data_IF_093524045904
#
_entry.id   IF_093524045904
#
_cell.length_a   1.000
_cell.length_b   1.000
_cell.length_c   1.000
_cell.angle_alpha   90.00
_cell.angle_beta   90.00
_cell.angle_gamma   90.00
#
_symmetry.space_group_name_H-M   'P 1'
#
loop_
_entity.id
_entity.type
_entity.pdbx_description
1 polymer ?
#
# COMPACT_ATOMS: atom_id res chain seq x y z
N UNK A 1 70.66 -36.68 11.36
CA UNK A 1 70.05 -36.75 12.50
C UNK A 1 70.00 -35.83 12.71
N UNK A 2 68.57 -35.23 13.23
CA UNK A 2 66.96 -35.48 13.10
C UNK A 2 67.57 -36.19 15.09
N UNK A 3 67.13 -35.01 16.23
CA UNK A 3 66.29 -34.78 17.24
C UNK A 3 66.48 -33.91 18.23
N UNK A 4 65.83 -33.13 17.99
CA UNK A 4 65.46 -31.55 19.26
C UNK A 4 64.59 -31.11 19.78
N UNK A 5 63.26 -31.51 18.48
CA UNK A 5 61.86 -30.88 18.75
C UNK A 5 61.08 -31.75 19.19
N UNK A 6 61.32 -32.97 19.47
CA UNK A 6 60.95 -33.74 20.35
C UNK A 6 60.24 -33.75 22.00
N UNK A 7 60.50 -32.62 22.31
CA UNK A 7 60.57 -32.62 23.84
C UNK A 7 59.48 -31.46 24.45
N UNK A 8 59.45 -30.14 23.52
CA UNK A 8 58.49 -29.04 24.30
C UNK A 8 57.18 -29.15 23.27
N UNK A 9 56.73 -30.33 22.39
CA UNK A 9 55.10 -30.26 21.79
C UNK A 9 54.56 -30.92 23.21
N UNK A 10 55.13 -31.55 24.17
CA UNK A 10 53.92 -32.28 24.58
C UNK A 10 53.54 -31.52 25.81
N UNK A 11 54.27 -30.44 26.44
CA UNK A 11 53.95 -29.37 27.44
C UNK A 11 53.06 -28.32 26.93
N UNK A 12 53.74 -27.95 25.17
CA UNK A 12 53.20 -26.94 25.10
C UNK A 12 51.53 -27.90 23.97
N UNK A 13 51.48 -28.72 24.14
CA UNK A 13 49.99 -29.16 24.08
C UNK A 13 49.45 -29.31 25.35
N UNK A 14 49.72 -29.46 26.50
CA UNK A 14 49.00 -29.82 27.21
C UNK A 14 48.72 -28.18 27.61
N UNK A 15 49.69 -27.30 27.42
CA UNK A 15 49.26 -25.55 28.14
C UNK A 15 48.33 -25.42 27.07
N UNK A 16 48.22 -25.35 25.47
CA UNK A 16 47.06 -25.02 24.87
C UNK A 16 45.78 -25.76 25.04
N UNK A 17 45.71 -27.08 25.54
CA UNK A 17 45.08 -27.83 25.94
C UNK A 17 43.71 -27.26 27.24
N UNK A 18 45.12 -26.81 27.83
CA UNK A 18 44.22 -26.19 29.26
C UNK A 18 43.91 -24.94 29.10
N UNK A 19 44.42 -23.78 28.16
CA UNK A 19 44.23 -22.83 27.62
C UNK A 19 42.92 -22.50 27.38
N UNK A 20 42.77 -23.93 25.88
CA UNK A 20 41.72 -24.11 25.34
C UNK A 20 40.46 -24.25 26.30
N UNK A 21 40.55 -25.22 27.19
CA UNK A 21 39.65 -25.43 27.83
C UNK A 21 38.72 -24.29 29.24
N UNK A 22 39.53 -23.56 29.16
CA UNK A 22 39.71 -22.60 30.09
C UNK A 22 38.71 -21.19 29.16
N UNK A 23 39.03 -21.05 27.53
CA UNK A 23 38.56 -19.85 27.09
C UNK A 23 37.43 -20.56 26.52
N UNK A 24 37.45 -21.64 25.93
CA UNK A 24 36.19 -22.26 24.89
C UNK A 24 34.74 -22.73 25.70
N UNK A 25 35.10 -23.32 27.15
CA UNK A 25 33.80 -23.42 28.10
C UNK A 25 32.92 -21.95 28.22
N UNK A 26 33.65 -20.71 28.53
CA UNK A 26 32.64 -19.86 28.85
C UNK A 26 32.33 -18.73 27.67
N UNK A 27 33.12 -19.11 26.59
CA UNK A 27 33.00 -18.43 25.09
C UNK A 27 31.40 -19.30 23.98
N UNK A 28 31.53 -20.48 24.44
CA UNK A 28 30.07 -21.22 24.24
C UNK A 28 29.29 -21.62 25.05
N UNK A 29 29.72 -21.30 26.38
CA UNK A 29 28.17 -21.25 27.19
C UNK A 29 27.65 -19.75 27.18
N UNK A 30 28.38 -18.23 26.95
CA UNK A 30 28.38 -16.64 26.29
C UNK A 30 27.40 -17.32 24.97
N UNK A 31 27.85 -17.59 24.14
CA UNK A 31 27.41 -17.88 22.86
C UNK A 31 25.74 -18.66 22.73
N UNK A 32 25.90 -19.59 23.57
CA UNK A 32 24.77 -20.58 23.98
C UNK A 32 23.55 -19.33 24.25
N UNK A 33 23.80 -18.62 25.51
CA UNK A 33 22.84 -17.82 26.05
C UNK A 33 22.30 -16.82 25.29
N UNK A 34 23.19 -15.93 24.22
CA UNK A 34 22.91 -15.20 23.26
C UNK A 34 22.02 -15.36 21.96
N UNK A 35 22.23 -17.25 21.84
CA UNK A 35 21.37 -17.38 20.62
C UNK A 35 19.91 -17.70 21.31
N UNK A 36 19.74 -18.30 22.62
CA UNK A 36 18.62 -18.56 23.55
C UNK A 36 18.33 -17.24 23.56
N UNK A 37 18.62 -16.03 23.82
CA UNK A 37 18.29 -14.33 23.90
C UNK A 37 17.90 -14.34 22.68
N UNK A 38 18.50 -14.07 21.59
CA UNK A 38 18.28 -14.23 20.21
C UNK A 38 16.94 -14.81 19.49
N UNK A 39 16.76 -16.30 20.25
CA UNK A 39 15.65 -17.11 19.89
C UNK A 39 14.31 -16.21 20.60
N UNK A 40 14.53 -16.06 21.84
CA UNK A 40 13.39 -15.74 22.75
C UNK A 40 12.71 -13.98 22.30
N UNK A 41 13.83 -13.06 21.53
CA UNK A 41 13.23 -11.89 21.22
C UNK A 41 12.50 -12.45 19.66
N UNK A 42 12.93 -13.50 18.62
CA UNK A 42 12.48 -13.27 17.82
C UNK A 42 10.77 -13.84 18.18
N UNK A 43 11.01 -14.88 18.75
CA UNK A 43 9.88 -15.77 19.26
C UNK A 43 8.85 -14.32 20.03
N UNK A 44 9.24 -13.39 20.91
CA UNK A 44 8.50 -12.26 21.03
C UNK A 44 7.55 -11.84 19.78
N UNK A 45 8.73 -11.18 19.37
CA UNK A 45 8.73 -10.40 18.31
C UNK A 45 7.42 -10.91 16.73
N UNK A 46 7.60 -12.68 16.93
CA UNK A 46 6.67 -13.01 16.46
C UNK A 46 5.54 -13.04 16.49
N UNK A 47 5.27 -13.28 18.11
CA UNK A 47 4.13 -13.61 18.69
C UNK A 47 3.29 -11.81 18.83
N UNK A 48 4.39 -11.20 18.81
CA UNK A 48 3.81 -9.80 18.60
C UNK A 48 3.17 -9.56 17.48
N UNK A 49 3.82 -9.26 16.14
CA UNK A 49 2.98 -10.03 14.89
C UNK A 49 1.63 -10.50 14.75
N UNK A 50 1.73 -11.96 15.43
CA UNK A 50 0.16 -12.66 15.25
C UNK A 50 -0.97 -12.29 16.40
N UNK A 51 -0.48 -11.48 17.31
CA UNK A 51 -1.36 -10.73 18.21
C UNK A 51 -2.14 -9.58 17.48
N UNK A 52 -1.44 -8.71 16.92
CA UNK A 52 -1.37 -7.55 15.97
C UNK A 52 -2.67 -8.38 15.05
N UNK A 53 -2.40 -9.04 14.07
CA UNK A 53 -3.09 -9.65 13.46
C UNK A 53 -4.34 -10.20 14.19
N UNK A 54 -4.53 -10.91 15.17
CA UNK A 54 -5.51 -10.88 16.30
C UNK A 54 -6.36 -9.59 16.46
N UNK A 55 -6.30 -8.82 16.68
CA UNK A 55 -6.54 -7.68 16.90
C UNK A 55 -7.23 -6.73 15.57
N UNK A 56 -6.67 -6.85 14.29
CA UNK A 56 -7.38 -6.89 12.99
C UNK A 56 -9.16 -7.43 12.47
N UNK A 57 -8.34 -9.13 13.00
CA UNK A 57 -9.26 -9.66 13.00
C UNK A 57 -10.85 -9.46 13.23
N UNK A 58 -10.44 -9.00 15.17
CA UNK A 58 -11.98 -8.44 15.46
C UNK A 58 -12.00 -7.15 15.25
N UNK A 59 -11.80 -6.22 14.40
CA UNK A 59 -11.66 -5.23 14.41
C UNK A 59 -12.68 -5.34 12.74
N UNK A 60 -12.18 -6.65 11.72
CA UNK A 60 -12.60 -6.93 10.92
C UNK A 60 -14.11 -7.36 11.19
N UNK A 61 -14.20 -8.34 11.79
CA UNK A 61 -15.80 -8.68 12.50
C UNK A 61 -16.78 -7.97 13.13
N UNK A 62 -16.16 -6.44 13.59
CA UNK A 62 -17.23 -5.19 14.02
C UNK A 62 -17.71 -4.98 13.07
N UNK A 63 -16.28 -4.42 12.05
CA UNK A 63 -17.06 -3.20 10.62
C UNK A 63 -18.04 -4.41 9.75
N UNK A 64 -17.61 -5.37 9.37
CA UNK A 64 -18.63 -6.29 8.79
C UNK A 64 -19.80 -6.79 8.73
N UNK A 65 -20.62 -6.32 10.51
CA UNK A 65 -21.45 -6.65 10.63
C UNK A 65 -21.43 -7.73 11.01
N UNK A 66 -20.70 -8.48 10.57
CA UNK A 66 -19.96 -10.76 11.43
C UNK A 66 -19.93 -10.66 12.73
N UNK A 67 -19.81 -9.85 13.46
CA UNK A 67 -19.57 -9.72 14.86
C UNK A 67 -20.27 -8.98 15.61
N UNK A 68 -21.23 -8.85 16.54
CA UNK A 68 -22.23 -7.93 17.28
C UNK A 68 -22.00 -8.62 18.77
N UNK A 69 -20.92 -7.53 19.55
CA UNK A 69 -21.35 -7.72 20.49
C UNK A 69 -21.92 -6.99 21.79
N UNK A 70 -22.90 -7.07 22.17
CA UNK A 70 -23.97 -6.20 23.01
C UNK A 70 -23.17 -5.55 24.33
N UNK A 71 -23.97 -4.55 24.50
CA UNK A 71 -23.42 -3.39 25.32
C UNK A 71 -22.79 -4.25 27.05
N UNK A 72 -21.68 -3.77 26.99
CA UNK A 72 -20.90 -4.63 28.00
C UNK A 72 -21.07 -6.06 28.49
N UNK A 73 -20.57 -6.68 26.92
CA UNK A 73 -20.83 -7.85 27.17
C UNK A 73 -19.25 -8.30 26.64
N UNK A 74 -18.50 -9.63 26.46
CA UNK A 74 -17.43 -10.05 26.01
C UNK A 74 -17.86 -11.10 25.11
N UNK A 75 -16.84 -11.37 24.02
CA UNK A 75 -17.06 -12.21 23.26
C UNK A 75 -16.11 -12.81 22.63
N UNK A 76 -15.78 -13.74 22.78
CA UNK A 76 -14.16 -14.65 22.57
C UNK A 76 -14.89 -15.04 20.82
N UNK A 77 -13.43 -14.97 19.77
CA UNK A 77 -13.71 -15.24 18.60
C UNK A 77 -13.39 -16.37 18.20
N UNK A 78 -13.64 -17.05 16.93
CA UNK A 78 -12.80 -18.54 16.90
C UNK A 78 -11.20 -18.52 17.12
N UNK A 79 -10.57 -19.39 17.44
CA UNK A 79 -8.89 -19.30 17.59
C UNK A 79 -8.75 -19.64 16.19
N UNK A 80 -7.47 -19.46 15.83
CA UNK A 80 -6.68 -19.35 14.38
C UNK A 80 -5.16 -19.42 14.56
N UNK A 81 -4.88 -19.74 13.52
CA UNK A 81 -3.42 -19.87 13.53
C UNK A 81 -2.26 -19.34 12.98
N UNK A 82 -1.66 -17.82 13.15
CA UNK A 82 -0.59 -17.12 11.93
C UNK A 82 0.98 -17.75 12.91
N UNK A 83 1.95 -17.96 11.92
CA UNK A 83 3.74 -17.69 12.36
C UNK A 83 3.89 -19.42 13.35
N UNK A 84 2.69 -20.26 13.15
CA UNK A 84 2.87 -21.28 14.37
C UNK A 84 2.41 -20.97 15.81
N UNK A 85 1.85 -19.50 15.78
CA UNK A 85 1.23 -19.31 17.24
C UNK A 85 -0.35 -19.12 17.08
N UNK A 86 -1.25 -20.03 18.36
CA UNK A 86 -2.23 -19.52 18.55
C UNK A 86 -2.41 -18.17 19.20
N UNK A 87 -3.80 -17.70 18.58
CA UNK A 87 -3.96 -16.51 18.38
C UNK A 87 -5.63 -16.92 18.71
N UNK A 88 -5.41 -16.55 20.71
CA UNK A 88 -7.20 -16.01 21.24
C UNK A 88 -7.39 -14.36 21.02
N UNK A 89 -8.66 -14.47 20.54
CA UNK A 89 -9.39 -13.00 20.69
C UNK A 89 -10.65 -12.61 21.10
N UNK A 90 -10.39 -11.99 22.42
CA UNK A 90 -11.55 -11.42 22.39
C UNK A 90 -12.59 -9.88 22.36
N UNK A 91 -13.22 -9.48 22.72
CA UNK A 91 -13.86 -8.00 22.24
C UNK A 91 -14.78 -8.02 22.98
N UNK A 92 -15.01 -6.94 23.97
CA UNK A 92 -15.32 -6.62 25.04
C UNK A 92 -15.90 -4.59 24.75
N UNK A 93 -17.08 -4.93 24.33
CA UNK A 93 -18.30 -4.10 24.30
C UNK A 93 -18.47 -2.81 25.76
N UNK A 94 -17.13 -1.82 26.20
CA UNK A 94 -17.50 -1.09 26.53
C UNK A 94 -18.24 0.26 27.57
N UNK A 95 -19.25 -0.13 25.69
CA UNK A 95 -20.41 1.10 26.03
C UNK A 95 -20.18 2.48 24.54
N UNK A 96 -21.05 3.01 24.29
CA UNK A 96 -20.73 4.44 23.75
C UNK A 96 -20.28 3.90 22.35
N UNK A 97 -20.24 2.39 22.05
CA UNK A 97 -19.69 2.19 20.59
C UNK A 97 -17.83 2.10 20.91
N UNK A 98 -17.60 2.39 21.87
CA UNK A 98 -16.14 1.64 22.47
C UNK A 98 -15.91 0.10 22.42
N UNK A 99 -15.10 -0.52 21.54
CA UNK A 99 -14.86 -1.95 21.89
C UNK A 99 -13.04 -2.01 22.41
N UNK A 100 -12.75 -2.79 23.56
CA UNK A 100 -11.35 -3.61 24.09
C UNK A 100 -11.55 -4.65 23.45
N UNK A 101 -10.21 -4.82 22.38
CA UNK A 101 -9.84 -6.11 21.83
C UNK A 101 -8.75 -6.38 22.52
N UNK A 102 -8.92 -8.07 22.88
CA UNK A 102 -7.52 -8.28 23.36
C UNK A 102 -7.35 -9.89 22.49
N UNK A 103 -5.96 -9.61 22.32
CA UNK A 103 -5.23 -10.74 21.16
C UNK A 103 -4.17 -11.20 21.70
N UNK A 104 -4.13 -12.57 22.14
CA UNK A 104 -3.31 -13.36 22.52
C UNK A 104 -2.61 -14.19 21.81
N UNK A 105 -1.14 -14.04 21.44
CA UNK A 105 -0.49 -15.16 20.79
C UNK A 105 0.35 -15.99 21.13
N UNK A 106 0.07 -17.35 21.32
CA UNK A 106 0.34 -18.61 22.49
C UNK A 106 1.92 -19.19 21.40
N UNK A 107 3.00 -19.29 21.43
CA UNK A 107 3.96 -20.41 21.19
C UNK A 107 3.53 -21.89 21.77
N UNK A 108 4.15 -22.51 21.11
CA UNK A 108 3.76 -24.06 21.16
C UNK A 108 4.34 -24.54 22.55
N UNK A 109 5.41 -24.17 23.06
CA UNK A 109 5.85 -24.06 24.58
C UNK A 109 5.35 -23.70 25.57
N UNK A 110 4.34 -23.13 24.98
CA UNK A 110 2.83 -21.78 25.63
C UNK A 110 3.79 -20.51 26.47
N UNK A 111 5.02 -20.07 25.83
CA UNK A 111 5.15 -18.98 26.06
C UNK A 111 3.87 -18.12 24.96
N UNK A 112 3.22 -16.58 25.91
CA UNK A 112 2.76 -15.99 24.98
C UNK A 112 2.31 -14.52 25.44
N UNK A 113 2.18 -13.77 24.10
CA UNK A 113 2.14 -12.08 23.78
C UNK A 113 0.90 -11.82 23.91
N UNK A 114 0.21 -10.84 25.16
CA UNK A 114 -0.78 -9.91 24.22
C UNK A 114 -1.07 -9.13 23.93
N UNK A 115 -1.15 -8.38 23.31
CA UNK A 115 -2.08 -7.06 22.49
C UNK A 115 -3.20 -6.79 23.17
N UNK A 116 -3.61 -5.55 23.47
CA UNK A 116 -4.74 -4.50 23.62
C UNK A 116 -5.14 -3.47 22.74
N UNK A 117 -6.20 -3.68 21.90
CA UNK A 117 -6.38 -2.02 21.54
C UNK A 117 -8.28 -1.68 21.58
N UNK A 118 -8.36 -0.10 21.81
CA UNK A 118 -9.19 0.42 22.31
C UNK A 118 -10.04 0.82 20.46
N UNK A 119 -11.19 0.61 20.19
CA UNK A 119 -11.61 0.82 18.96
C UNK A 119 -12.82 1.42 19.06
N UNK A 120 -13.31 2.87 18.45
CA UNK A 120 -14.15 3.43 18.59
C UNK A 120 -15.32 2.97 16.98
N UNK A 121 -16.40 1.79 16.98
CA UNK A 121 -16.99 1.62 16.10
C UNK A 121 -18.67 1.70 16.39
N UNK A 122 -18.55 3.19 15.43
CA UNK A 122 -20.19 3.34 15.26
C UNK A 122 -21.04 2.70 14.85
N UNK A 123 -21.66 2.06 16.07
CA UNK A 123 -22.85 1.22 15.55
C UNK A 123 -24.03 1.95 14.85
N UNK A 124 -23.90 1.13 13.89
CA UNK A 124 -24.78 1.80 12.56
C UNK A 124 -24.45 0.99 11.29
N UNK A 125 -25.67 0.44 10.89
CA UNK A 125 -25.02 0.09 8.93
C UNK A 125 -25.32 1.55 8.40
N UNK A 126 -24.03 1.45 8.16
CA UNK A 126 -23.75 3.57 7.39
C UNK A 126 -24.02 2.88 5.88
N UNK A 127 -25.42 3.22 5.61
CA UNK A 127 -25.82 3.20 4.40
C UNK A 127 -25.85 4.57 3.92
N UNK A 128 -24.53 5.21 4.28
CA UNK A 128 -24.47 6.55 3.49
C UNK A 128 -22.90 6.93 3.53
N UNK A 129 -22.57 7.88 2.82
CA UNK A 129 -20.99 8.09 2.82
C UNK A 129 -20.69 8.90 4.01
N UNK A 130 -19.00 8.01 4.15
CA UNK A 130 -18.22 8.36 5.14
C UNK A 130 -17.31 9.82 5.07
N UNK A 131 -17.75 10.58 5.65
CA UNK A 131 -17.81 11.98 5.81
C UNK A 131 -16.17 12.27 7.02
N UNK A 132 -15.11 12.63 6.29
CA UNK A 132 -14.08 12.83 7.14
C UNK A 132 -13.33 14.67 7.01
N UNK A 133 -13.77 15.44 8.69
CA UNK A 133 -14.07 16.58 8.56
C UNK A 133 -13.01 16.89 9.64
N UNK A 134 -11.87 16.24 10.51
CA UNK A 134 -11.03 16.48 10.95
C UNK A 134 -9.88 15.47 10.84
N UNK A 135 -8.65 15.72 11.17
CA UNK A 135 -7.31 15.07 10.85
C UNK A 135 -7.47 13.61 11.75
N UNK A 136 -7.19 12.84 11.25
CA UNK A 136 -7.19 11.50 11.41
C UNK A 136 -5.44 10.67 11.50
N UNK A 137 -5.34 10.16 12.69
CA UNK A 137 -4.14 9.38 12.77
C UNK A 137 -4.08 7.88 12.38
N UNK A 138 -3.31 7.39 11.86
CA UNK A 138 -3.27 5.45 11.33
C UNK A 138 -4.24 5.47 9.81
N UNK A 139 -4.56 4.32 9.79
CA UNK A 139 -5.48 4.11 8.30
C UNK A 139 -7.00 4.31 8.53
N UNK A 140 -7.47 4.52 7.17
CA UNK A 140 -8.78 4.74 7.51
C UNK A 140 -9.38 3.75 6.88
N UNK A 141 -10.66 3.20 7.25
CA UNK A 141 -11.17 2.27 6.30
C UNK A 141 -12.97 1.92 6.22
N UNK A 142 -13.49 2.38 5.06
CA UNK A 142 -15.30 3.07 5.07
C UNK A 142 -15.51 1.46 3.86
N UNK A 143 -16.53 0.82 4.70
CA UNK A 143 -17.43 0.30 4.04
C UNK A 143 -18.41 0.29 3.19
N UNK A 144 -18.23 1.78 2.35
CA UNK A 144 -18.93 2.50 1.23
C UNK A 144 -18.48 3.75 0.62
N UNK A 145 -18.94 4.31 -0.29
CA UNK A 145 -18.29 5.45 -0.59
C UNK A 145 -18.06 6.24 0.76
N UNK A 146 -16.88 7.39 0.13
CA UNK A 146 -16.22 8.22 1.20
C UNK A 146 -15.79 9.87 0.38
N UNK A 147 -15.83 10.72 1.45
CA UNK A 147 -15.46 12.02 1.14
C UNK A 147 -14.88 12.86 2.09
N UNK A 148 -13.42 13.19 1.42
CA UNK A 148 -12.39 13.93 2.55
C UNK A 148 -12.51 15.46 2.13
N UNK A 149 -12.94 16.05 3.00
CA UNK A 149 -13.50 17.77 2.55
C UNK A 149 -13.22 18.42 3.52
N UNK A 150 -11.84 19.01 3.16
CA UNK A 150 -11.09 20.31 3.95
C UNK A 150 -9.96 20.33 3.98
N UNK A 151 -9.22 21.30 5.22
CA UNK A 151 -7.60 20.95 4.87
C UNK A 151 -7.42 19.83 6.34
N UNK A 152 -8.03 18.91 5.58
CA UNK A 152 -7.87 17.72 6.63
C UNK A 152 -6.42 16.82 6.48
N UNK A 153 -5.33 15.78 6.87
CA UNK A 153 -4.77 15.06 7.32
C UNK A 153 -5.10 13.88 7.44
N UNK A 154 -4.80 12.56 6.69
CA UNK A 154 -5.01 11.52 7.15
C UNK A 154 -3.51 10.66 7.14
N UNK A 155 -3.21 10.82 8.57
CA UNK A 155 -1.72 9.84 8.58
C UNK A 155 -1.86 8.85 8.27
N UNK A 156 -2.35 7.98 7.26
CA UNK A 156 -1.97 6.80 7.31
C UNK A 156 -2.57 6.75 5.94
N UNK A 157 -2.77 5.41 4.86
CA UNK A 157 -3.45 4.59 4.17
C UNK A 157 -5.17 4.52 4.08
N UNK A 158 -5.31 4.66 2.93
CA UNK A 158 -7.34 4.60 3.18
C UNK A 158 -7.75 3.95 1.93
N UNK A 159 -8.73 3.41 2.60
CA UNK A 159 -9.51 2.42 1.83
C UNK A 159 -10.97 2.53 2.25
N UNK A 160 -11.29 2.43 0.72
CA UNK A 160 -13.12 2.51 0.57
C UNK A 160 -13.86 1.83 -0.34
N UNK A 161 -14.77 1.07 -0.07
CA UNK A 161 -15.16 -0.22 -0.66
C UNK A 161 -15.97 0.31 -1.96
N UNK A 162 -16.24 1.86 -1.88
CA UNK A 162 -17.05 2.32 -2.76
C UNK A 162 -16.18 3.57 -3.68
N UNK A 163 -17.14 4.74 -3.89
CA UNK A 163 -16.26 5.48 -4.70
C UNK A 163 -15.61 6.41 -3.53
N UNK A 164 -14.27 7.31 -4.03
CA UNK A 164 -13.88 8.10 -3.00
C UNK A 164 -13.85 9.59 -3.67
N UNK A 165 -13.88 10.92 -2.57
CA UNK A 165 -14.41 12.18 -3.30
C UNK A 165 -12.78 12.76 -2.00
N UNK A 166 -12.06 13.81 -2.68
CA UNK A 166 -11.41 14.13 -1.93
C UNK A 166 -10.95 15.82 -2.49
N UNK A 167 -11.29 16.67 -1.29
CA UNK A 167 -11.45 17.98 -2.08
C UNK A 167 -10.75 18.81 -0.69
N UNK A 168 -10.77 20.17 -1.50
CA UNK A 168 -10.20 21.42 -0.19
C UNK A 168 -8.77 21.47 0.50
N UNK A 169 -7.85 20.73 -0.20
CA UNK A 169 -6.69 20.34 0.83
C UNK A 169 -6.06 19.49 1.62
N UNK A 170 -7.00 18.16 1.65
CA UNK A 170 -7.15 17.31 1.99
C UNK A 170 -6.03 16.76 1.58
N UNK A 171 -5.18 15.98 2.95
CA UNK A 171 -4.05 14.94 2.26
C UNK A 171 -4.18 13.44 3.08
N UNK A 172 -3.90 12.85 2.06
CA UNK A 172 -3.75 11.43 2.91
C UNK A 172 -2.08 11.31 2.47
N UNK A 173 -0.96 10.91 3.94
CA UNK A 173 0.32 11.02 3.47
C UNK A 173 0.53 8.85 3.17
N UNK A 174 -0.23 8.14 3.10
CA UNK A 174 -0.42 6.74 2.46
C UNK A 174 -0.72 6.78 1.37
N UNK A 175 -1.40 5.25 1.08
CA UNK A 175 -1.82 4.73 0.14
C UNK A 175 -3.31 5.05 -0.05
N UNK A 176 -4.20 4.86 -1.33
CA UNK A 176 -5.48 5.08 -1.06
C UNK A 176 -5.81 4.16 -2.14
N UNK A 177 -6.91 3.39 -1.90
CA UNK A 177 -7.92 2.10 -2.37
C UNK A 177 -8.91 2.59 -2.66
N UNK A 178 -9.65 2.65 -3.79
CA UNK A 178 -10.98 3.04 -3.71
C UNK A 178 -11.54 1.78 -4.85
N UNK A 179 -12.65 1.16 -3.60
CA UNK A 179 -13.46 -0.05 -4.97
C UNK A 179 -14.15 0.34 -5.88
N UNK A 180 -14.79 1.65 -6.11
CA UNK A 180 -14.91 2.62 -7.06
C UNK A 180 -14.27 3.80 -8.01
N UNK A 181 -14.95 4.66 -8.02
CA UNK A 181 -14.24 5.67 -8.66
C UNK A 181 -13.50 6.59 -7.67
N UNK A 182 -12.17 7.15 -7.77
CA UNK A 182 -11.51 8.40 -6.85
C UNK A 182 -11.39 9.49 -7.61
N UNK A 183 -11.87 10.60 -7.16
CA UNK A 183 -11.94 12.00 -7.55
C UNK A 183 -11.15 13.00 -6.24
N UNK A 184 -9.96 14.08 -6.97
CA UNK A 184 -9.56 14.40 -6.48
C UNK A 184 -9.81 15.95 -6.34
N UNK A 185 -10.05 17.16 -5.80
CA UNK A 185 -10.02 18.27 -6.18
C UNK A 185 -9.55 19.39 -4.95
N UNK A 186 -9.04 20.56 -5.87
CA UNK A 186 -8.69 21.41 -4.99
C UNK A 186 -7.89 21.77 -3.82
N UNK A 187 -6.51 20.98 -4.80
CA UNK A 187 -4.88 20.94 -3.97
C UNK A 187 -5.50 19.81 -2.80
N UNK A 188 -6.01 18.75 -3.62
CA UNK A 188 -6.10 17.52 -2.61
C UNK A 188 -4.99 16.81 -2.73
N UNK A 189 -4.48 15.83 -1.61
CA UNK A 189 -2.86 15.58 -1.97
C UNK A 189 -3.15 13.89 -1.92
N UNK A 190 -2.32 12.93 -2.18
CA UNK A 190 -2.27 11.18 -1.89
C UNK A 190 -0.52 11.39 -1.69
N UNK A 191 0.05 11.08 -0.53
CA UNK A 191 1.74 10.61 -0.71
C UNK A 191 2.00 9.53 -1.11
N UNK A 192 0.64 8.62 -1.14
CA UNK A 192 1.44 7.25 -1.77
C UNK A 192 0.82 6.69 -2.78
N UNK A 193 0.90 5.97 -3.55
CA UNK A 193 0.40 5.15 -4.72
C UNK A 193 -1.59 4.86 -4.56
N UNK A 194 -2.05 4.87 -5.78
CA UNK A 194 -3.12 5.17 -5.72
C UNK A 194 -4.06 3.77 -6.48
N UNK A 195 -5.00 3.42 -6.25
CA UNK A 195 -5.98 2.19 -7.01
C UNK A 195 -7.34 2.58 -7.08
N UNK A 196 -8.05 3.09 -7.92
CA UNK A 196 -9.40 2.94 -8.35
C UNK A 196 -10.08 2.23 -8.72
N UNK A 197 -10.95 1.28 -8.69
CA UNK A 197 -11.95 0.16 -9.31
C UNK A 197 -12.16 0.54 -10.74
N UNK A 198 -13.06 2.25 -10.39
CA UNK A 198 -13.29 2.91 -11.45
C UNK A 198 -12.64 3.90 -11.97
N UNK A 199 -12.80 5.32 -12.86
CA UNK A 199 -12.67 6.19 -13.43
C UNK A 199 -11.71 6.84 -12.28
N UNK A 200 -10.55 7.67 -12.69
CA UNK A 200 -9.40 8.51 -11.79
C UNK A 200 -9.71 9.29 -12.25
N UNK A 201 -10.27 10.83 -11.17
CA UNK A 201 -10.13 11.95 -11.75
C UNK A 201 -9.61 13.12 -11.06
N UNK A 202 -8.13 14.06 -11.26
CA UNK A 202 -7.69 14.91 -10.64
C UNK A 202 -8.07 16.19 -11.25
N UNK A 203 -8.05 17.14 -10.53
CA UNK A 203 -8.58 18.85 -10.91
C UNK A 203 -7.83 19.24 -10.13
N UNK A 204 -7.59 20.48 -10.03
CA UNK A 204 -7.30 22.10 -9.63
C UNK A 204 -6.32 21.89 -8.20
N UNK A 205 -4.93 21.84 -9.20
CA UNK A 205 -4.03 21.49 -8.54
C UNK A 205 -3.64 20.14 -7.67
N UNK A 206 -4.41 19.30 -7.94
CA UNK A 206 -4.25 17.97 -6.90
C UNK A 206 -3.01 16.85 -7.33
N UNK A 207 -2.40 16.13 -6.41
CA UNK A 207 -1.34 15.23 -7.00
C UNK A 207 -1.62 14.65 -6.15
N UNK A 208 -1.02 13.31 -7.24
CA UNK A 208 -0.80 11.53 -6.42
C UNK A 208 0.64 11.65 -6.47
N UNK A 209 1.51 11.64 -5.28
CA UNK A 209 2.59 11.08 -4.83
C UNK A 209 3.64 12.26 -4.77
N UNK A 210 5.22 12.07 -4.68
CA UNK A 210 6.33 13.17 -4.43
C UNK A 210 7.13 13.08 -5.47
N UNK A 211 8.30 13.76 -5.74
CA UNK A 211 9.30 13.31 -6.38
C UNK A 211 10.41 12.51 -5.23
N UNK A 212 10.40 12.09 -4.15
CA UNK A 212 11.33 11.67 -3.96
C UNK A 212 10.42 10.19 -3.75
N UNK A 213 8.89 9.90 -3.52
CA UNK A 213 8.60 8.57 -3.66
C UNK A 213 7.77 7.67 -4.57
N UNK A 214 7.84 8.77 -5.30
CA UNK A 214 7.20 8.44 -6.83
C UNK A 214 5.14 8.58 -6.50
N UNK A 215 4.36 7.93 -6.94
CA UNK A 215 3.30 8.00 -6.71
C UNK A 215 2.19 7.08 -7.80
N UNK A 216 2.41 5.64 -7.89
CA UNK A 216 1.55 4.97 -9.13
C UNK A 216 0.31 4.84 -8.95
N UNK A 217 -0.12 4.82 -10.20
CA UNK A 217 -1.72 4.70 -10.16
C UNK A 217 -2.19 4.06 -10.86
N UNK A 218 -3.35 2.82 -10.69
CA UNK A 218 -3.76 2.55 -11.17
C UNK A 218 -5.73 2.54 -11.29
N UNK A 219 -5.98 2.53 -12.20
CA UNK A 219 -7.49 2.80 -12.32
C UNK A 219 -8.23 1.82 -13.80
N UNK A 220 -9.32 1.06 -13.13
CA UNK A 220 -10.06 0.51 -13.87
C UNK A 220 -10.68 0.67 -14.93
N UNK A 221 -11.20 1.87 -14.65
CA UNK A 221 -11.71 2.92 -15.81
C UNK A 221 -10.74 4.26 -16.01
N UNK A 222 -11.20 4.99 -17.17
CA UNK A 222 -10.72 6.17 -17.56
C UNK A 222 -10.12 6.85 -16.88
N UNK A 223 -9.03 7.43 -17.09
CA UNK A 223 -8.24 8.73 -16.12
C UNK A 223 -8.45 9.87 -16.82
N UNK A 224 -8.28 11.00 -15.79
CA UNK A 224 -8.90 12.69 -16.21
C UNK A 224 -8.11 13.42 -15.45
N UNK A 225 -7.34 14.16 -16.12
CA UNK A 225 -6.08 14.93 -15.39
C UNK A 225 -6.98 16.52 -15.45
N UNK A 226 -6.79 17.45 -14.70
CA UNK A 226 -7.17 18.88 -15.20
C UNK A 226 -6.89 19.62 -14.74
N UNK A 227 -6.44 21.04 -15.20
CA UNK A 227 -6.38 22.29 -14.14
C UNK A 227 -5.29 22.39 -13.49
N UNK A 228 -4.00 21.57 -13.64
CA UNK A 228 -2.46 21.65 -12.77
C UNK A 228 -2.33 20.78 -12.28
N UNK A 229 -2.72 19.59 -12.48
CA UNK A 229 -2.64 18.23 -11.84
C UNK A 229 -0.93 17.54 -11.63
N UNK A 230 -0.58 16.56 -11.10
CA UNK A 230 0.82 16.15 -11.50
C UNK A 230 0.48 14.70 -10.70
N UNK A 231 0.58 13.36 -11.28
CA UNK A 231 1.05 12.24 -10.98
C UNK A 231 2.78 12.05 -11.20
N UNK A 232 3.21 11.85 -10.09
CA UNK A 232 5.06 11.84 -10.32
C UNK A 232 5.33 10.19 -10.19
N UNK A 233 4.18 9.11 -10.06
CA UNK A 233 4.62 7.91 -10.88
C UNK A 233 4.41 7.55 -12.36
N UNK A 234 3.77 5.95 -12.09
CA UNK A 234 3.65 5.49 -13.57
C UNK A 234 2.01 5.29 -13.63
N UNK A 235 1.45 5.40 -14.69
CA UNK A 235 -0.46 5.53 -14.67
C UNK A 235 -0.64 3.97 -15.12
N UNK A 236 -1.22 3.44 -14.76
CA UNK A 236 -1.99 2.31 -15.33
C UNK A 236 -3.56 2.48 -15.12
N UNK A 237 -4.22 1.93 -16.58
CA UNK A 237 -5.23 2.58 -16.80
C UNK A 237 -6.11 1.13 -17.91
N UNK A 238 -7.24 0.80 -17.36
CA UNK A 238 -8.00 -0.25 -18.48
C UNK A 238 -9.05 0.78 -19.80
N UNK A 239 -9.29 2.03 -19.38
CA UNK A 239 -9.84 2.71 -19.85
C UNK A 239 -9.12 4.41 -20.76
N UNK A 240 -9.28 5.39 -21.71
CA UNK A 240 -8.79 6.36 -21.76
C UNK A 240 -7.76 7.10 -20.89
N UNK A 241 -6.79 8.00 -21.68
CA UNK A 241 -6.64 8.86 -20.86
C UNK A 241 -6.76 10.82 -21.42
N UNK A 242 -7.36 11.22 -20.60
CA UNK A 242 -7.61 12.51 -21.53
C UNK A 242 -6.89 13.58 -19.88
N UNK A 243 -6.02 14.49 -21.05
CA UNK A 243 -5.15 15.29 -19.69
C UNK A 243 -5.08 17.18 -20.43
N UNK A 244 -5.73 17.89 -19.73
CA UNK A 244 -5.87 19.33 -19.65
C UNK A 244 -4.96 20.36 -18.89
N UNK A 245 -4.93 21.50 -19.43
CA UNK A 245 -4.43 22.82 -18.42
C UNK A 245 -3.41 22.71 -17.42
N UNK A 246 -2.51 22.17 -18.49
CA UNK A 246 -1.47 22.03 -17.63
C UNK A 246 -0.89 20.82 -16.68
N UNK A 247 -1.03 19.70 -16.83
CA UNK A 247 -0.92 17.94 -15.99
C UNK A 247 0.26 17.73 -16.52
N UNK A 248 0.82 17.12 -15.41
CA UNK A 248 2.04 16.35 -15.76
C UNK A 248 1.88 14.71 -15.16
N UNK A 249 1.93 13.77 -15.94
CA UNK A 249 2.52 12.15 -15.32
C UNK A 249 3.73 12.48 -15.72
N UNK A 250 4.72 12.26 -14.47
CA UNK A 250 6.27 11.88 -14.37
C UNK A 250 6.97 10.56 -14.76
N UNK A 251 5.92 9.46 -14.86
CA UNK A 251 6.33 8.19 -15.47
C UNK A 251 5.95 7.98 -16.62
N UNK A 252 5.44 6.14 -16.87
CA UNK A 252 5.14 6.13 -17.92
C UNK A 252 3.68 5.81 -17.99
N UNK A 253 3.32 6.13 -19.11
CA UNK A 253 1.19 5.33 -19.24
C UNK A 253 1.09 4.03 -19.91
N UNK A 254 -0.02 3.18 -18.74
CA UNK A 254 -0.03 1.73 -19.94
C UNK A 254 -1.54 1.94 -19.62
N UNK A 255 -1.86 1.92 -20.92
CA UNK A 255 -3.66 1.38 -21.42
C UNK A 255 -3.48 0.06 -21.62
N UNK A 256 -4.19 -0.49 -20.99
CA UNK A 256 -4.42 -2.01 -21.05
C UNK A 256 -5.62 -2.38 -22.19
N UNK A 257 -6.35 -1.48 -22.96
CA UNK A 257 -7.08 -1.80 -24.02
C UNK A 257 -7.35 -1.00 -25.17
N UNK A 258 -7.90 -1.57 -26.04
CA UNK A 258 -8.20 -0.63 -27.14
C UNK A 258 -9.25 0.27 -26.69
N UNK A 259 -8.37 1.57 -27.24
CA UNK A 259 -9.22 2.76 -26.92
C UNK A 259 -9.72 3.97 -28.05
N UNK A 260 -10.91 4.47 -28.12
CA UNK A 260 -11.04 5.67 -29.29
C UNK A 260 -10.05 6.67 -29.21
N UNK A 261 -9.46 7.34 -28.06
CA UNK A 261 -9.03 8.27 -28.03
C UNK A 261 -7.71 8.49 -26.54
N UNK A 262 -6.56 9.45 -27.16
CA UNK A 262 -6.19 9.36 -25.87
C UNK A 262 -5.42 11.28 -26.24
N UNK A 263 -6.00 12.04 -25.17
CA UNK A 263 -6.41 13.45 -25.41
C UNK A 263 -4.97 13.93 -24.40
N UNK A 264 -4.32 14.90 -24.69
CA UNK A 264 -3.38 15.75 -24.12
C UNK A 264 -3.63 17.34 -24.55
N UNK A 265 -4.46 18.14 -23.61
CA UNK A 265 -4.21 19.62 -24.22
C UNK A 265 -3.75 20.28 -23.24
N UNK A 266 -3.44 21.59 -23.78
CA UNK A 266 -2.96 22.75 -22.84
C UNK A 266 -1.48 22.79 -21.81
N UNK A 267 -0.70 22.55 -23.11
CA UNK A 267 0.60 22.19 -22.06
C UNK A 267 0.98 20.87 -21.07
N UNK A 268 0.24 19.92 -20.87
CA UNK A 268 -0.52 19.05 -20.30
C UNK A 268 1.17 17.70 -21.09
N UNK A 269 1.93 17.35 -20.06
CA UNK A 269 2.78 16.79 -20.25
C UNK A 269 2.81 15.30 -19.57
N UNK A 270 3.32 13.87 -20.66
CA UNK A 270 3.86 12.60 -20.64
C UNK A 270 5.36 12.65 -20.38
N UNK A 271 6.13 12.55 -19.34
CA UNK A 271 7.64 12.59 -19.38
C UNK A 271 8.22 11.15 -19.74
N UNK A 272 7.68 9.99 -19.27
CA UNK A 272 7.75 9.11 -19.94
C UNK A 272 7.01 8.11 -21.29
N UNK A 273 6.82 7.04 -21.12
CA UNK A 273 6.66 6.22 -22.67
C UNK A 273 5.24 6.14 -22.41
N UNK A 274 3.98 5.49 -23.43
CA UNK A 274 2.81 5.27 -23.63
C UNK A 274 3.43 4.23 -24.32
N UNK A 275 2.20 2.89 -23.52
CA UNK A 275 2.29 1.71 -23.57
C UNK A 275 0.90 1.25 -23.55
N UNK A 276 0.58 0.86 -24.76
CA UNK A 276 -1.28 0.19 -25.29
C UNK A 276 -1.14 -0.80 -25.48
N UNK A 277 -1.99 -1.92 -24.56
CA UNK A 277 -2.80 -3.05 -25.44
C UNK A 277 -3.77 -3.13 -25.85
N UNK A 278 -3.33 -2.77 -27.22
CA UNK A 278 -4.62 -2.34 -28.59
C UNK A 278 -4.34 -1.68 -29.06
N UNK A 279 -5.54 -0.78 -30.19
CA UNK A 279 -5.51 0.12 -31.04
C UNK A 279 -5.83 1.57 -30.22
N UNK A 280 -6.00 2.56 -30.95
CA UNK A 280 -6.47 3.81 -30.83
C UNK A 280 -7.08 3.95 -32.13
N UNK A 281 -8.21 3.73 -32.16
CA UNK A 281 -9.24 3.25 -33.18
C UNK A 281 -10.30 4.63 -33.74
N UNK A 282 -9.76 5.98 -33.04
CA UNK A 282 -9.72 7.35 -33.66
C UNK A 282 -8.49 8.01 -33.86
N UNK A 283 -7.74 8.57 -32.64
CA UNK A 283 -7.06 9.62 -32.55
C UNK A 283 -5.86 9.62 -31.31
N UNK A 284 -4.84 9.73 -31.16
CA UNK A 284 -4.26 10.50 -30.29
C UNK A 284 -4.10 12.11 -30.73
N UNK A 285 -4.39 13.20 -29.71
CA UNK A 285 -4.48 14.09 -29.83
C UNK A 285 -3.68 15.12 -28.92
N UNK A 286 -2.52 15.60 -29.19
CA UNK A 286 -1.64 16.36 -28.22
C UNK A 286 -1.93 18.01 -28.95
N UNK A 287 -2.86 18.66 -28.38
CA UNK A 287 -3.07 20.00 -28.62
C UNK A 287 -2.50 21.38 -27.97
N UNK A 288 -2.41 22.41 -28.07
CA UNK A 288 -1.89 23.45 -27.10
C UNK A 288 -0.74 23.60 -26.32
N UNK A 289 0.18 22.83 -26.86
CA UNK A 289 1.96 22.50 -26.48
C UNK A 289 2.09 21.57 -25.75
N UNK A 290 0.88 20.67 -25.75
CA UNK A 290 1.01 18.93 -25.02
C UNK A 290 2.30 18.33 -25.53
N UNK A 291 2.50 17.16 -25.19
CA UNK A 291 3.91 16.58 -25.10
C UNK A 291 3.81 15.51 -24.68
N UNK A 292 4.35 14.65 -25.46
CA UNK A 292 4.92 12.98 -24.73
C UNK A 292 6.19 12.79 -25.08
N UNK A 293 6.89 12.64 -24.14
CA UNK A 293 8.19 12.99 -23.99
C UNK A 293 8.93 11.79 -24.59
N UNK A 294 8.78 11.00 -23.56
CA UNK A 294 8.81 8.83 -24.47
C UNK A 294 8.34 8.45 -25.86
N UNK A 295 8.53 7.25 -25.65
CA UNK A 295 8.22 6.49 -27.06
C UNK A 295 6.66 6.46 -26.86
N UNK A 296 5.89 5.85 -28.16
CA UNK A 296 4.15 5.72 -28.07
C UNK A 296 5.11 4.15 -28.49
N UNK A 297 4.35 3.22 -27.85
CA UNK A 297 4.07 1.44 -28.74
C UNK A 297 2.75 1.34 -28.32
N UNK A 298 2.42 0.80 -29.45
CA UNK A 298 0.82 0.08 -29.60
C UNK A 298 1.05 -1.88 -30.39
N UNK A 299 0.18 -2.09 -29.78
CA UNK A 299 0.03 -3.90 -30.10
C UNK A 299 -0.69 -3.36 -31.29
N UNK A 300 -1.80 -2.92 -31.40
CA UNK A 300 -2.46 -2.37 -32.58
C UNK A 300 -2.01 -1.09 -33.62
N UNK A 301 -3.11 -1.04 -33.92
CA UNK A 301 -2.86 0.28 -35.00
C UNK A 301 -3.09 1.37 -34.15
N UNK A 302 -2.66 2.99 -34.66
CA UNK A 302 -2.58 3.90 -34.56
C UNK A 302 -3.30 4.98 -35.34
N UNK A 303 -5.07 5.03 -35.84
CA UNK A 303 -5.63 5.21 -36.72
C UNK A 303 -5.36 6.81 -37.28
N UNK A 304 -4.67 7.78 -36.04
CA UNK A 304 -4.20 9.07 -36.65
C UNK A 304 -3.50 9.38 -35.34
N UNK A 305 -2.58 10.33 -35.41
CA UNK A 305 -2.02 11.17 -35.00
C UNK A 305 -2.13 12.71 -34.87
N UNK A 306 -2.66 13.58 -33.85
CA UNK A 306 -2.59 14.90 -34.29
C UNK A 306 -1.41 15.67 -33.69
N UNK A 307 -0.64 16.31 -34.12
CA UNK A 307 0.59 16.73 -33.80
C UNK A 307 1.20 15.85 -33.40
N UNK A 308 1.67 14.92 -34.14
CA UNK A 308 2.94 13.96 -33.91
C UNK A 308 4.12 14.50 -33.98
N UNK A 309 4.43 15.64 -33.75
CA UNK A 309 5.85 15.87 -33.80
C UNK A 309 6.16 16.67 -32.45
N UNK A 310 4.97 16.41 -31.23
CA UNK A 310 4.98 16.68 -30.04
C UNK A 310 5.18 15.88 -29.03
N UNK A 311 5.51 14.38 -30.46
CA UNK A 311 5.72 12.93 -29.40
C UNK A 311 7.73 13.46 -29.70
N UNK A 312 8.38 13.18 -28.72
CA UNK A 312 9.54 13.21 -29.07
C UNK A 312 10.23 12.22 -29.01
N UNK A 313 9.79 10.99 -28.51
CA UNK A 313 10.67 9.33 -28.80
C UNK A 313 9.79 8.90 -30.27
N UNK A 314 9.69 8.21 -30.00
CA UNK A 314 9.18 7.40 -31.23
C UNK A 314 7.91 7.31 -31.39
N UNK A 315 7.11 6.63 -32.86
CA UNK A 315 6.02 5.75 -32.48
C UNK A 315 6.10 4.57 -33.29
N UNK A 316 5.44 3.31 -32.26
CA UNK A 316 5.33 2.16 -33.26
C UNK A 316 4.10 1.36 -32.86
N UNK A 317 3.57 0.93 -34.09
CA UNK A 317 1.92 0.47 -34.54
C UNK A 317 2.84 -1.26 -34.42
N UNK A 318 1.77 -2.15 -34.40
CA UNK A 318 2.13 -3.45 -34.14
C UNK A 318 2.97 -4.20 -33.58
N UNK A 319 3.48 -2.94 -32.49
CA UNK A 319 4.56 -3.52 -31.98
C UNK A 319 4.69 -5.16 -30.99
N UNK A 320 5.40 -5.95 -31.51
CA UNK A 320 5.36 -7.42 -31.11
C UNK A 320 6.39 -7.03 -29.96
N UNK A 321 7.41 -6.76 -29.61
CA UNK A 321 8.17 -7.33 -27.98
C UNK A 321 7.77 -6.92 -27.00
N UNK A 322 8.41 -7.00 -26.10
CA UNK A 322 7.60 -6.68 -24.63
C UNK A 322 7.42 -5.47 -24.16
N UNK A 323 6.86 -5.19 -23.53
CA UNK A 323 6.46 -3.93 -22.78
C UNK A 323 7.46 -4.13 -21.19
N UNK A 324 7.91 -3.13 -20.64
CA UNK A 324 8.17 -2.88 -19.05
C UNK A 324 6.38 -3.67 -18.29
N UNK A 325 7.08 -4.40 -17.26
CA UNK A 325 5.79 -4.10 -16.06
C UNK A 325 5.17 -2.51 -15.72
N UNK A 326 3.40 -2.59 -16.06
CA UNK A 326 2.78 -1.88 -15.35
C UNK A 326 2.97 -1.48 -13.64
N UNK A 327 2.81 -0.78 -13.28
CA UNK A 327 2.42 -0.20 -11.69
C UNK A 327 1.80 -1.49 -11.19
N UNK A 328 2.36 -1.82 -9.98
CA UNK A 328 1.41 -2.90 -9.26
C UNK A 328 0.26 -2.45 -8.89
N UNK A 329 -1.05 -2.69 -8.91
CA UNK A 329 -1.95 -2.18 -8.57
C UNK A 329 -2.32 -2.74 -6.98
N UNK A 330 -2.53 -1.49 -5.91
CA UNK A 330 -2.92 -1.99 -4.96
C UNK A 330 -4.66 -2.56 -4.38
N UNK A 331 -4.34 -3.33 -3.60
CA UNK A 331 -5.60 -4.36 -3.50
C UNK A 331 -6.30 -3.81 -2.20
N UNK A 332 -7.39 -3.56 -1.83
CA UNK A 332 -7.68 -3.71 -0.57
C UNK A 332 -6.82 -4.91 0.55
N UNK A 333 -6.37 -4.78 1.77
CA UNK A 333 -6.08 -5.32 2.58
C UNK A 333 -6.91 -6.62 2.69
N UNK A 334 -6.26 -7.76 2.81
CA UNK A 334 -7.44 -9.10 3.07
C UNK A 334 -7.25 -9.11 4.71
N UNK A 335 -8.91 -9.28 5.39
CA UNK A 335 -8.95 -9.43 7.00
C UNK A 335 -7.71 -9.98 7.31
N UNK A 336 -7.03 -9.57 8.35
CA UNK A 336 -6.30 -9.40 9.25
C UNK A 336 -4.79 -8.75 8.90
N UNK A 337 -4.38 -7.89 7.98
CA UNK A 337 -3.60 -6.85 8.11
C UNK A 337 -3.37 -5.71 8.52
N UNK A 338 -2.39 -4.97 9.54
CA UNK A 338 -2.28 -4.09 10.35
C UNK A 338 -2.42 -2.63 9.64
N UNK A 339 -3.87 -1.92 10.47
CA UNK A 339 -3.74 -1.00 9.92
C UNK A 339 -5.04 -0.07 10.54
N UNK A 340 -5.82 -0.33 10.96
CA UNK A 340 -7.35 0.06 11.23
C UNK A 340 -7.25 0.71 12.53
N UNK A 341 -7.44 2.69 12.20
CA UNK A 341 -7.89 2.87 13.38
C UNK A 341 -9.01 4.10 12.42
N UNK A 342 -10.52 3.38 12.89
CA UNK A 342 -11.61 4.38 12.85
C UNK A 342 -11.82 5.32 13.41
N UNK A 343 -12.42 6.75 13.03
CA UNK A 343 -12.29 7.65 14.06
C UNK A 343 -14.48 8.46 13.16
N UNK A 344 -14.55 9.28 14.02
CA UNK A 344 -16.63 9.88 13.99
C UNK A 344 -16.75 10.51 13.11
#
# INVERSE_FOLDING_TARGET
MHSGEKGQALPLAILALAIGSLVITPFLGHAGSSLIGSGVYEQSLAELYSGDAGIEYAIWGLMSGTLEVTENATEALPQFTINNKTVDVTVENLGSNIYLITATATSDDGHGTTVTSYVQHGGGDWSGEGNIDDDVAGDVFIDNDANIDGNVTVDGSFYATGDVEMANNAEITGDVVAGGALELFNNAVIGGNVSAGGDLRLNNNSEIGSIEVGGDVCAGGNVYLENNTVIYGSVSTAGRLDMSGNSDIKGNVFIGATVDQIILDNNSKIEGSVYITGSVTNKIQLANNARIYGDVYATGTINNIVREQNILGDVYEEYAGAYPPPPDCLTMPEPGGTGIVSWD
#
